data_IF_073526468429
#
_entry.id   IF_073526468429
#
_cell.length_a   1.000
_cell.length_b   1.000
_cell.length_c   1.000
_cell.angle_alpha   90.00
_cell.angle_beta   90.00
_cell.angle_gamma   90.00
#
_symmetry.space_group_name_H-M   'P 1'
#
loop_
_entity.id
_entity.type
_entity.pdbx_description
1 polymer ?
#
# COMPACT_ATOMS: atom_id res chain seq x y z
N UNK A 1 -63.83 -2.33 -7.80
CA UNK A 1 -62.69 -2.99 -7.64
C UNK A 1 -62.08 -2.95 -9.02
N UNK A 2 -60.48 -2.95 -9.31
CA UNK A 2 -59.50 -2.27 -8.14
C UNK A 2 -58.71 -1.25 -8.79
N UNK A 3 -58.21 -0.51 -8.11
CA UNK A 3 -57.03 1.00 -8.46
C UNK A 3 -55.68 0.23 -8.85
N UNK A 4 -55.04 0.05 -10.15
CA UNK A 4 -53.88 0.20 -10.04
C UNK A 4 -53.37 1.16 -10.43
N UNK A 5 -52.25 1.42 -9.31
CA UNK A 5 -51.02 2.72 -8.47
C UNK A 5 -50.04 1.78 -9.21
N UNK A 6 -49.64 2.83 -10.42
CA UNK A 6 -48.24 2.40 -10.86
C UNK A 6 -47.47 3.37 -10.02
N UNK A 7 -46.26 2.26 -9.00
CA UNK A 7 -45.53 3.25 -8.43
C UNK A 7 -44.13 3.58 -9.60
N UNK A 8 -44.11 4.79 -10.08
CA UNK A 8 -42.77 5.42 -11.19
C UNK A 8 -41.74 4.89 -9.88
N UNK A 9 -41.16 4.09 -9.24
CA UNK A 9 -39.70 3.97 -8.28
C UNK A 9 -38.55 5.54 -9.30
N UNK A 10 -38.21 6.68 -8.34
CA UNK A 10 -37.40 7.16 -8.95
C UNK A 10 -36.37 6.68 -8.66
N UNK A 11 -35.92 5.44 -9.22
CA UNK A 11 -33.93 5.46 -8.79
C UNK A 11 -33.32 6.37 -8.47
N UNK A 12 -32.84 7.49 -7.81
CA UNK A 12 -31.89 8.64 -7.37
C UNK A 12 -30.83 8.03 -7.75
N UNK A 13 -30.31 7.84 -9.19
CA UNK A 13 -28.78 7.93 -9.65
C UNK A 13 -28.03 8.65 -8.32
N UNK A 14 -27.97 8.80 -7.13
CA UNK A 14 -26.73 9.47 -6.49
C UNK A 14 -25.20 10.02 -7.50
N UNK A 15 -25.39 10.52 -8.65
CA UNK A 15 -23.98 11.05 -8.97
C UNK A 15 -23.40 11.49 -7.72
N UNK A 16 -22.76 11.08 -7.11
CA UNK A 16 -21.69 11.42 -6.13
C UNK A 16 -20.22 11.09 -7.25
N UNK A 17 -20.30 12.12 -7.91
CA UNK A 17 -18.83 12.21 -8.55
C UNK A 17 -17.86 12.25 -7.61
N UNK A 18 -17.37 11.20 -6.85
CA UNK A 18 -16.04 11.01 -6.05
C UNK A 18 -15.04 11.96 -6.99
N UNK A 19 -14.55 13.12 -6.66
CA UNK A 19 -13.33 13.41 -6.97
C UNK A 19 -12.37 12.21 -7.14
N UNK A 20 -12.36 11.32 -8.24
CA UNK A 20 -11.14 10.15 -8.25
C UNK A 20 -10.21 10.82 -7.90
N UNK A 21 -8.91 10.94 -6.70
CA UNK A 21 -8.36 11.71 -6.44
C UNK A 21 -6.89 11.19 -7.56
N UNK A 22 -6.68 12.48 -8.30
CA UNK A 22 -5.97 12.47 -9.34
C UNK A 22 -4.21 13.33 -8.74
N UNK A 23 -3.48 11.96 -8.49
CA UNK A 23 -2.26 12.28 -7.96
C UNK A 23 -1.57 13.65 -8.50
N UNK A 24 -1.32 14.32 -8.13
CA UNK A 24 -0.56 16.11 -8.17
C UNK A 24 0.87 14.67 -8.69
N UNK A 25 0.69 15.43 -10.50
CA UNK A 25 1.57 14.91 -11.17
C UNK A 25 3.07 15.41 -10.99
N UNK A 26 4.03 15.07 -10.93
CA UNK A 26 5.60 15.59 -10.52
C UNK A 26 5.62 16.93 -11.88
N UNK A 27 4.70 16.82 -12.83
CA UNK A 27 4.90 18.18 -13.80
C UNK A 27 4.10 19.16 -13.05
N UNK A 28 3.37 18.90 -12.26
CA UNK A 28 2.51 20.03 -11.79
C UNK A 28 2.96 20.48 -9.93
N UNK A 29 3.81 20.10 -9.60
CA UNK A 29 4.35 19.98 -8.60
C UNK A 29 6.01 20.97 -8.86
N UNK A 30 6.46 20.88 -10.16
CA UNK A 30 7.58 20.93 -10.86
C UNK A 30 7.13 22.71 -11.31
N UNK A 31 6.13 22.69 -12.06
CA UNK A 31 5.57 23.73 -12.12
C UNK A 31 5.00 24.72 -11.38
N UNK A 32 4.28 24.27 -9.99
CA UNK A 32 4.66 25.23 -8.96
C UNK A 32 5.57 25.66 -7.83
N UNK A 33 6.82 24.89 -8.31
CA UNK A 33 8.31 25.36 -7.81
C UNK A 33 8.37 25.26 -6.31
N UNK A 34 7.27 23.75 -6.02
CA UNK A 34 7.62 23.52 -3.84
C UNK A 34 8.90 22.78 -4.37
N UNK A 35 9.02 23.44 -2.79
CA UNK A 35 10.15 23.02 -2.32
C UNK A 35 9.63 22.18 -1.05
N UNK A 36 8.72 22.69 -0.10
CA UNK A 36 7.88 22.05 0.79
C UNK A 36 6.84 21.55 0.35
N UNK A 37 6.24 20.43 1.50
CA UNK A 37 5.10 19.78 1.08
C UNK A 37 4.35 19.38 2.04
N UNK A 38 3.19 19.94 2.43
CA UNK A 38 1.98 19.48 3.32
C UNK A 38 1.13 18.64 2.41
N UNK A 39 0.84 17.42 3.91
CA UNK A 39 -0.16 16.72 3.15
C UNK A 39 -1.74 17.17 2.69
N UNK A 40 -2.16 17.95 4.08
CA UNK A 40 -3.17 18.78 3.73
C UNK A 40 -3.20 20.00 3.75
N UNK A 41 -4.61 21.13 3.74
CA UNK A 41 -3.82 22.52 3.75
C UNK A 41 -3.88 22.49 5.48
N UNK A 42 -5.13 21.73 6.32
CA UNK A 42 -4.82 21.65 8.06
C UNK A 42 -3.74 21.26 8.31
N UNK A 43 -2.98 20.11 7.31
CA UNK A 43 -1.26 19.58 8.25
C UNK A 43 -0.82 20.83 8.73
N UNK A 44 -0.35 20.55 10.02
CA UNK A 44 1.05 20.77 10.73
C UNK A 44 2.42 20.96 10.22
N UNK A 45 2.34 19.44 9.70
CA UNK A 45 3.70 18.59 9.38
C UNK A 45 3.88 19.18 8.26
N UNK A 46 5.17 19.50 7.70
CA UNK A 46 6.46 19.61 6.35
C UNK A 46 7.23 19.20 6.22
N UNK A 47 7.52 18.78 4.69
CA UNK A 47 8.34 17.54 4.66
C UNK A 47 8.90 18.22 3.46
N UNK A 48 10.30 17.68 2.97
CA UNK A 48 11.40 18.95 2.24
C UNK A 48 11.58 17.45 1.06
N UNK A 49 11.08 16.47 0.70
CA UNK A 49 11.08 15.66 -0.04
C UNK A 49 9.91 15.10 -0.37
N UNK A 50 9.91 14.35 -1.86
CA UNK A 50 8.41 13.43 -2.43
C UNK A 50 8.98 13.20 -3.57
N UNK A 51 8.15 11.84 -3.71
CA UNK A 51 8.40 10.83 -4.75
C UNK A 51 7.03 10.43 -5.39
N UNK A 52 6.73 10.75 -6.43
CA UNK A 52 5.56 9.94 -6.97
C UNK A 52 5.96 8.82 -7.77
N UNK A 53 5.17 7.49 -8.00
CA UNK A 53 5.48 6.79 -8.49
C UNK A 53 3.86 6.39 -9.52
N UNK A 54 3.69 6.56 -10.69
CA UNK A 54 2.62 6.63 -11.44
C UNK A 54 2.58 4.89 -12.50
N UNK A 55 1.93 3.92 -11.86
CA UNK A 55 1.87 2.52 -12.66
C UNK A 55 0.87 2.73 -13.72
N UNK A 56 -0.02 4.06 -13.89
CA UNK A 56 -1.24 3.48 -14.85
C UNK A 56 -1.36 3.50 -16.23
N UNK A 57 -0.03 4.18 -16.57
CA UNK A 57 0.33 3.42 -18.30
C UNK A 57 2.09 3.33 -18.52
N UNK A 58 2.40 2.35 -17.65
CA UNK A 58 3.83 1.65 -18.03
C UNK A 58 3.30 0.96 -19.43
N UNK A 59 4.22 0.75 -20.49
CA UNK A 59 3.82 0.15 -21.68
C UNK A 59 4.24 -1.15 -21.02
N UNK A 60 3.84 -1.84 -22.07
CA UNK A 60 4.31 -3.43 -22.12
C UNK A 60 3.70 -4.22 -21.33
N UNK A 61 2.60 -4.08 -20.80
CA UNK A 61 2.36 -4.83 -19.46
C UNK A 61 2.04 -6.31 -20.01
N UNK A 62 2.49 -6.60 -18.41
CA UNK A 62 2.46 -8.43 -18.67
C UNK A 62 2.64 -9.13 -17.17
N UNK A 63 1.48 -10.46 -17.19
CA UNK A 63 1.25 -10.87 -16.05
C UNK A 63 2.00 -12.38 -16.22
N UNK A 64 3.20 -12.27 -15.74
CA UNK A 64 4.19 -13.36 -15.54
C UNK A 64 3.46 -15.12 -14.87
N UNK A 65 3.85 -15.98 -15.96
CA UNK A 65 3.41 -17.47 -15.61
C UNK A 65 4.05 -17.67 -13.78
N UNK A 66 3.52 -18.29 -12.98
CA UNK A 66 3.87 -18.49 -11.81
C UNK A 66 5.42 -19.64 -12.36
N UNK A 67 6.51 -19.61 -11.25
CA UNK A 67 7.56 -20.35 -11.32
C UNK A 67 7.38 -21.65 -10.20
N UNK A 68 7.81 -22.58 -10.69
CA UNK A 68 7.22 -23.89 -9.30
C UNK A 68 8.81 -24.32 -8.87
N UNK A 69 8.74 -24.67 -7.76
CA UNK A 69 10.03 -24.61 -6.93
C UNK A 69 10.58 -23.91 -6.53
N UNK A 70 10.79 -23.92 -5.40
CA UNK A 70 10.84 -22.78 -4.36
C UNK A 70 12.67 -22.18 -4.82
N UNK A 71 13.24 -22.86 -4.95
CA UNK A 71 14.98 -22.30 -5.07
C UNK A 71 14.94 -22.12 -7.06
N UNK A 72 14.05 -22.36 -7.71
CA UNK A 72 14.11 -21.22 -8.73
C UNK A 72 13.03 -19.94 -8.87
N UNK A 73 11.96 -20.27 -8.09
CA UNK A 73 11.76 -18.99 -7.23
C UNK A 73 12.31 -17.86 -6.96
N UNK A 74 13.32 -18.26 -5.78
CA UNK A 74 13.46 -17.22 -5.30
C UNK A 74 15.46 -16.83 -6.09
N UNK A 75 15.00 -17.70 -7.27
CA UNK A 75 16.54 -17.49 -8.41
C UNK A 75 15.67 -16.11 -9.28
N UNK A 76 14.21 -16.11 -9.26
CA UNK A 76 13.97 -15.28 -10.37
C UNK A 76 14.05 -13.82 -10.88
N UNK A 77 14.35 -13.55 -11.69
CA UNK A 77 14.35 -12.46 -12.38
C UNK A 77 13.62 -11.14 -12.33
N UNK A 78 13.69 -9.92 -12.07
CA UNK A 78 12.91 -9.23 -12.86
C UNK A 78 12.03 -9.30 -13.79
N UNK A 79 10.78 -9.22 -13.80
CA UNK A 79 9.73 -9.19 -14.68
C UNK A 79 9.26 -8.21 -15.73
N UNK A 80 9.78 -7.15 -15.71
CA UNK A 80 9.70 -6.00 -16.57
C UNK A 80 10.82 -5.24 -16.42
N UNK A 81 11.25 -4.25 -17.53
CA UNK A 81 12.16 -3.31 -17.44
C UNK A 81 12.56 -2.35 -16.53
N UNK A 82 11.10 -1.96 -16.32
CA UNK A 82 11.21 -0.64 -15.41
C UNK A 82 11.69 -1.16 -14.04
N UNK A 83 11.48 -1.98 -13.72
CA UNK A 83 12.47 -2.43 -12.65
C UNK A 83 13.48 -2.58 -12.16
N UNK A 84 14.27 -2.05 -13.38
CA UNK A 84 15.80 -1.90 -13.39
C UNK A 84 15.92 -0.47 -14.07
N UNK A 85 15.13 0.58 -14.05
CA UNK A 85 14.93 1.64 -14.41
C UNK A 85 15.49 2.47 -12.88
N UNK A 86 16.05 3.76 -12.77
CA UNK A 86 16.83 4.51 -11.93
C UNK A 86 15.36 5.21 -10.83
N UNK A 87 14.32 5.15 -11.63
CA UNK A 87 13.10 5.73 -10.82
C UNK A 87 13.00 4.68 -9.85
N UNK A 88 13.04 3.27 -10.25
CA UNK A 88 12.78 2.07 -9.40
C UNK A 88 14.08 1.79 -8.16
N UNK A 89 15.10 1.89 -8.84
CA UNK A 89 16.29 1.47 -8.13
C UNK A 89 17.05 2.32 -7.04
N UNK A 90 16.22 3.23 -7.23
CA UNK A 90 17.20 4.66 -6.22
C UNK A 90 16.13 4.50 -5.23
N UNK A 91 14.87 3.66 -5.41
CA UNK A 91 13.68 4.00 -3.92
C UNK A 91 13.60 2.40 -3.45
N UNK A 92 13.39 1.40 -4.32
CA UNK A 92 13.33 0.31 -4.13
C UNK A 92 14.00 -0.92 -3.98
N UNK A 93 13.84 -1.96 -3.22
CA UNK A 93 14.54 -3.18 -3.02
C UNK A 93 13.88 -4.45 -3.23
N UNK A 94 13.52 -5.23 -4.44
CA UNK A 94 12.47 -6.68 -4.33
C UNK A 94 13.28 -7.52 -3.79
N UNK A 95 12.32 -8.02 -2.84
CA UNK A 95 13.61 -9.06 -1.96
C UNK A 95 13.23 -10.83 -2.56
N UNK A 96 14.38 -11.40 -2.35
CA UNK A 96 13.85 -13.06 -2.43
C UNK A 96 14.86 -13.66 -1.30
N UNK A 97 14.87 -13.34 -0.46
CA UNK A 97 15.05 -14.27 0.95
C UNK A 97 13.22 -15.03 1.03
N UNK A 98 14.06 -16.04 2.09
CA UNK A 98 12.86 -17.41 2.64
C UNK A 98 12.84 -17.19 3.85
N UNK A 99 11.70 -17.58 4.69
CA UNK A 99 11.67 -17.59 6.16
C UNK A 99 10.70 -19.28 6.10
N UNK A 100 11.19 -19.92 7.22
CA UNK A 100 10.18 -21.46 7.66
C UNK A 100 8.99 -20.86 7.51
N UNK A 101 8.17 -20.06 7.61
CA UNK A 101 6.64 -19.55 8.35
C UNK A 101 6.38 -20.12 9.64
N UNK A 102 4.63 -20.10 9.67
CA UNK A 102 4.01 -20.53 10.69
C UNK A 102 3.20 -21.89 10.38
N UNK A 103 3.61 -22.39 9.18
CA UNK A 103 3.22 -24.05 8.60
C UNK A 103 3.35 -24.07 7.56
N UNK A 104 3.70 -23.02 6.76
CA UNK A 104 4.05 -23.29 5.14
C UNK A 104 5.09 -22.07 4.77
N UNK A 105 6.09 -22.86 4.57
CA UNK A 105 7.82 -22.02 4.16
C UNK A 105 7.33 -20.79 3.28
N UNK A 106 7.76 -19.56 3.88
CA UNK A 106 7.49 -18.43 2.52
C UNK A 106 9.25 -18.10 1.78
N UNK A 107 8.86 -18.05 0.23
CA UNK A 107 10.03 -17.81 -0.65
C UNK A 107 9.36 -16.26 -1.65
N UNK A 108 9.74 -14.96 -0.81
CA UNK A 108 10.33 -14.08 -1.64
C UNK A 108 10.75 -13.89 -3.57
N UNK A 109 9.71 -13.58 -4.28
CA UNK A 109 10.12 -13.80 -5.54
C UNK A 109 10.19 -12.43 -6.24
N UNK A 110 10.90 -12.70 -7.30
CA UNK A 110 10.83 -10.94 -8.28
C UNK A 110 9.68 -10.98 -8.99
N UNK A 111 9.49 -12.48 -9.44
CA UNK A 111 8.16 -13.43 -10.45
C UNK A 111 7.00 -12.38 -9.69
N UNK A 112 7.03 -12.37 -8.58
CA UNK A 112 5.55 -11.73 -8.03
C UNK A 112 5.38 -10.49 -8.03
N UNK A 113 6.56 -9.86 -8.47
CA UNK A 113 6.55 -8.28 -8.08
C UNK A 113 6.31 -7.86 -10.18
N UNK A 114 5.75 -7.22 -10.71
CA UNK A 114 5.27 -6.97 -12.43
C UNK A 114 4.41 -6.09 -12.32
N UNK A 115 4.20 -5.66 -13.30
CA UNK A 115 3.19 -4.66 -13.93
C UNK A 115 2.09 -5.21 -14.88
N UNK A 116 0.89 -5.20 -14.55
CA UNK A 116 0.04 -5.59 -14.93
C UNK A 116 -0.86 -5.33 -15.97
N UNK A 117 -1.62 -5.68 -16.54
CA UNK A 117 -2.51 -4.79 -17.73
C UNK A 117 -3.60 -5.03 -16.27
N UNK A 118 -4.56 -3.38 -16.84
CA UNK A 118 -5.41 -2.83 -16.13
C UNK A 118 -6.70 -4.27 -16.74
N UNK A 119 -7.51 -4.55 -15.59
CA UNK A 119 -8.72 -5.42 -16.05
C UNK A 119 -9.83 -4.92 -17.03
N UNK A 120 -10.47 -5.86 -18.21
CA UNK A 120 -10.90 -4.42 -19.01
C UNK A 120 -12.36 -4.36 -18.55
N UNK A 121 -12.87 -4.68 -17.46
CA UNK A 121 -13.99 -3.84 -16.19
C UNK A 121 -13.41 -2.79 -15.72
N UNK A 122 -12.07 -2.30 -15.35
CA UNK A 122 -11.49 -1.18 -15.29
C UNK A 122 -11.55 -0.16 -16.01
N UNK A 123 -12.78 0.75 -16.02
CA UNK A 123 -12.76 1.89 -17.39
C UNK A 123 -11.46 2.73 -17.64
N UNK A 124 -11.58 3.08 -18.87
CA UNK A 124 -10.24 3.84 -19.07
C UNK A 124 -9.88 4.58 -18.41
N UNK A 125 -10.38 5.31 -17.64
CA UNK A 125 -9.95 6.66 -17.24
C UNK A 125 -9.04 6.17 -15.58
N UNK A 126 -8.82 4.56 -15.63
CA UNK A 126 -8.10 3.86 -14.54
C UNK A 126 -6.73 3.73 -14.75
N UNK A 127 -6.48 4.19 -16.42
CA UNK A 127 -5.42 3.73 -17.22
C UNK A 127 -5.00 2.46 -17.63
N UNK A 128 -4.07 1.88 -18.18
CA UNK A 128 -3.69 0.68 -19.07
C UNK A 128 -3.06 -0.45 -18.83
N UNK A 129 -2.70 0.09 -17.07
CA UNK A 129 -1.89 -1.07 -15.91
C UNK A 129 -1.96 -0.50 -15.09
N UNK A 130 -0.67 -1.74 -14.14
CA UNK A 130 -0.90 -0.91 -12.45
C UNK A 130 -0.34 -1.99 -11.97
N UNK A 131 1.01 -1.64 -10.74
CA UNK A 131 1.73 -2.52 -10.64
C UNK A 131 1.21 -3.67 -9.52
N UNK A 132 1.84 -5.01 -9.55
CA UNK A 132 1.00 -5.77 -9.04
C UNK A 132 2.14 -6.97 -7.80
N UNK A 133 1.81 -6.81 -6.64
CA UNK A 133 2.49 -7.55 -5.98
C UNK A 133 1.73 -8.85 -5.58
N UNK A 134 1.67 -10.46 -5.70
CA UNK A 134 1.53 -11.59 -5.87
C UNK A 134 1.60 -12.31 -4.62
N UNK A 135 1.42 -13.38 -4.01
CA UNK A 135 1.42 -14.67 -2.94
C UNK A 135 0.44 -15.83 -3.87
N UNK A 136 1.34 -16.59 -4.15
CA UNK A 136 0.42 -17.79 -4.61
C UNK A 136 0.63 -19.24 -3.48
N UNK A 137 0.24 -20.04 -3.11
CA UNK A 137 0.01 -20.86 -2.61
C UNK A 137 0.57 -22.48 -3.50
N UNK A 138 2.12 -22.72 -3.24
CA UNK A 138 2.56 -23.82 -4.22
C UNK A 138 2.01 -25.36 -3.60
N UNK A 139 2.48 -26.55 -3.72
CA UNK A 139 2.15 -27.74 -3.23
C UNK A 139 2.84 -27.38 -1.56
N UNK A 140 4.34 -26.78 -1.76
CA UNK A 140 4.80 -27.35 -0.51
C UNK A 140 5.24 -26.06 0.49
N UNK A 141 5.17 -24.40 -0.86
CA UNK A 141 5.67 -23.74 0.12
C UNK A 141 4.69 -22.15 -0.48
N UNK A 142 4.41 -21.09 -0.13
CA UNK A 142 3.86 -19.88 -0.65
C UNK A 142 4.72 -19.10 -1.11
N UNK A 143 4.59 -18.95 -2.55
CA UNK A 143 5.73 -17.97 -3.20
C UNK A 143 4.94 -16.83 -2.95
N UNK A 144 5.89 -15.52 -2.45
CA UNK A 144 5.37 -14.13 -1.98
C UNK A 144 5.92 -13.52 -2.57
N UNK A 145 5.55 -11.64 -2.23
CA UNK A 145 6.52 -10.74 -2.66
C UNK A 145 6.64 -9.69 -1.72
N UNK A 146 7.78 -9.08 -1.53
CA UNK A 146 8.59 -8.25 -0.77
C UNK A 146 8.72 -6.72 -1.45
N UNK A 147 9.06 -5.30 -1.36
CA UNK A 147 9.26 -4.44 -1.47
C UNK A 147 9.83 -3.70 -0.68
N UNK A 148 11.13 -3.39 -0.64
CA UNK A 148 11.43 -2.78 0.47
C UNK A 148 12.18 -0.83 0.48
N UNK A 149 12.09 -0.08 0.87
CA UNK A 149 13.04 0.71 0.50
C UNK A 149 14.48 0.25 0.55
N UNK A 150 14.82 1.13 -0.62
CA UNK A 150 16.43 0.71 -0.13
C UNK A 150 17.19 1.28 0.95
N UNK A 151 16.71 2.57 1.35
CA UNK A 151 17.68 2.82 2.83
C UNK A 151 16.31 2.86 3.81
N UNK A 152 16.70 3.06 5.12
CA UNK A 152 16.01 3.50 6.27
C UNK A 152 16.10 4.57 6.94
N UNK A 153 16.11 5.38 5.85
CA UNK A 153 16.40 6.90 6.48
C UNK A 153 14.83 7.94 6.48
N UNK A 154 13.99 7.49 6.48
CA UNK A 154 12.98 8.12 6.42
C UNK A 154 12.50 8.57 7.96
N UNK A 155 11.80 9.99 7.74
CA UNK A 155 12.13 10.34 9.50
C UNK A 155 10.51 11.60 9.38
N UNK A 156 9.37 10.51 10.04
CA UNK A 156 8.25 11.40 9.66
C UNK A 156 7.92 11.25 7.68
N UNK A 157 6.79 11.11 7.55
CA UNK A 157 6.00 10.59 6.80
C UNK A 157 4.30 10.86 6.18
N UNK A 158 4.44 11.46 5.20
CA UNK A 158 3.17 10.74 4.66
C UNK A 158 3.44 9.78 3.14
N UNK A 159 2.51 8.79 3.52
CA UNK A 159 2.21 7.07 2.39
C UNK A 159 0.99 7.36 2.08
N UNK A 160 0.62 7.59 0.68
CA UNK A 160 -0.81 7.36 -0.11
C UNK A 160 -0.27 6.46 -1.01
N UNK A 161 -1.40 5.57 -1.20
CA UNK A 161 -1.10 4.69 -2.52
C UNK A 161 -2.65 4.77 -2.71
N UNK A 162 -2.96 4.79 -4.05
CA UNK A 162 -4.56 4.23 -4.73
C UNK A 162 -4.04 2.81 -4.90
N UNK A 163 -4.90 1.84 -4.30
CA UNK A 163 -4.62 0.31 -4.19
C UNK A 163 -5.75 -0.13 -4.03
N UNK A 164 -5.61 -1.51 -4.28
CA UNK A 164 -7.01 -2.38 -4.12
C UNK A 164 -6.05 -3.94 -3.64
N UNK A 165 -6.76 -4.94 -2.93
CA UNK A 165 -6.59 -6.05 -2.92
C UNK A 165 -7.22 -7.18 -3.56
N UNK A 166 -7.01 -8.24 -4.01
CA UNK A 166 -8.37 -9.52 -4.32
C UNK A 166 -7.49 -10.52 -4.51
N UNK A 167 -8.54 -11.92 -4.64
CA UNK A 167 -8.10 -13.02 -4.62
C UNK A 167 -8.42 -14.16 -3.47
N UNK A 168 -7.65 -15.30 -3.56
CA UNK A 168 -7.90 -16.15 -2.30
C UNK A 168 -7.90 -15.65 -0.81
N UNK A 169 -8.74 -16.02 -0.16
CA UNK A 169 -9.17 -16.25 1.63
C UNK A 169 -7.17 -16.99 2.09
N UNK A 170 -6.66 -16.50 2.65
CA UNK A 170 -5.48 -16.82 3.72
C UNK A 170 -4.32 -16.04 3.45
N UNK A 171 -4.36 -14.80 3.02
CA UNK A 171 -3.30 -14.21 2.80
C UNK A 171 -3.63 -12.51 3.19
N UNK A 172 -2.31 -12.15 3.52
CA UNK A 172 -2.32 -10.54 3.83
C UNK A 172 -1.49 -9.86 2.90
N UNK A 173 -1.82 -8.38 2.56
CA UNK A 173 -1.33 -7.71 1.44
C UNK A 173 -1.55 -6.07 2.81
N UNK A 174 -0.21 -5.64 2.53
CA UNK A 174 0.51 -4.56 3.60
C UNK A 174 1.11 -3.90 2.59
N UNK A 175 1.43 -2.02 3.41
CA UNK A 175 1.83 -1.62 3.33
C UNK A 175 2.06 -0.69 4.60
N UNK A 176 3.68 -0.79 5.12
CA UNK A 176 3.86 -0.67 6.65
C UNK A 176 5.41 -0.16 6.28
N UNK A 177 5.86 1.20 7.46
CA UNK A 177 7.16 1.22 7.98
C UNK A 177 7.63 0.47 9.01
N UNK A 178 8.84 0.30 8.86
CA UNK A 178 9.77 -0.75 9.51
C UNK A 178 11.11 -0.32 10.08
N UNK A 179 11.40 -0.44 11.16
CA UNK A 179 12.84 -0.78 11.97
C UNK A 179 13.12 -1.59 13.04
N UNK A 180 14.09 -2.18 13.13
CA UNK A 180 14.69 -3.18 14.44
C UNK A 180 15.25 -2.59 14.98
N UNK A 181 16.07 -1.03 14.83
CA UNK A 181 16.61 -0.53 15.45
C UNK A 181 16.34 0.69 15.84
N UNK A 182 16.55 1.26 17.09
CA UNK A 182 16.87 0.57 18.58
C UNK A 182 16.16 -0.49 19.13
N UNK A 183 15.36 -0.52 18.73
CA UNK A 183 13.71 -1.88 18.68
C UNK A 183 12.70 -1.94 17.71
N UNK A 184 12.44 -2.68 17.69
CA UNK A 184 10.74 -2.64 16.48
C UNK A 184 10.25 -1.64 17.00
N UNK A 185 9.91 -0.79 15.62
CA UNK A 185 9.05 0.42 15.36
C UNK A 185 8.97 0.44 14.14
N UNK A 186 6.86 0.12 14.28
CA UNK A 186 6.40 -0.07 12.59
C UNK A 186 5.04 0.66 13.04
N UNK A 187 4.82 1.17 11.73
CA UNK A 187 3.13 0.96 11.69
C UNK A 187 2.64 0.76 10.09
N UNK A 188 1.68 0.45 10.65
CA UNK A 188 0.42 -0.87 9.49
C UNK A 188 -0.61 -0.34 9.07
N UNK A 189 -0.54 -0.53 7.70
CA UNK A 189 -1.78 -0.63 6.57
C UNK A 189 -1.97 -2.36 6.27
N UNK A 190 -2.78 -3.59 7.06
CA UNK A 190 -3.20 -4.81 6.50
C UNK A 190 -4.40 -4.87 6.02
N UNK A 191 -4.65 -5.46 5.11
CA UNK A 191 -5.90 -6.15 4.74
C UNK A 191 -5.42 -7.63 4.97
N UNK A 192 -6.33 -8.34 5.51
CA UNK A 192 -6.37 -9.89 5.20
C UNK A 192 -7.93 -10.51 4.60
N UNK A 193 -7.15 -11.45 3.70
CA UNK A 193 -8.27 -11.83 2.59
C UNK A 193 -9.05 -12.77 3.06
N UNK A 194 -8.73 -13.38 4.63
CA UNK A 194 -10.08 -14.14 5.41
C UNK A 194 -10.64 -13.51 5.98
N UNK A 195 -10.51 -12.09 6.05
CA UNK A 195 -11.55 -11.11 7.10
C UNK A 195 -12.76 -11.00 6.23
N UNK A 196 -13.26 -9.90 6.88
CA UNK A 196 -14.48 -9.17 5.70
C UNK A 196 -13.69 -7.79 4.79
N UNK A 197 -14.95 -8.05 3.81
CA UNK A 197 -14.04 -7.39 2.38
C UNK A 197 -14.19 -6.07 2.32
N UNK A 198 -14.66 -5.59 3.89
CA UNK A 198 -14.38 -3.60 4.28
C UNK A 198 -13.72 -3.61 5.30
N UNK A 199 -12.88 -4.92 5.49
CA UNK A 199 -12.67 -4.53 7.21
C UNK A 199 -11.04 -4.37 6.48
N UNK A 200 -9.89 -3.10 7.39
CA UNK A 200 -8.69 -2.59 7.39
C UNK A 200 -8.14 -2.77 8.68
N UNK A 201 -6.89 -3.38 9.05
CA UNK A 201 -6.29 -3.40 10.24
C UNK A 201 -4.85 -2.25 10.41
N UNK A 202 -4.76 -1.57 11.22
CA UNK A 202 -3.78 -0.62 11.50
C UNK A 202 -3.44 -0.75 12.82
N UNK A 203 -2.05 -1.14 13.00
CA UNK A 203 -1.17 -1.05 13.93
C UNK A 203 -0.03 -0.59 13.86
N UNK A 204 0.34 -0.10 15.21
CA UNK A 204 1.80 0.64 15.76
C UNK A 204 2.13 -0.79 16.13
N UNK A 205 3.10 -1.19 16.07
CA UNK A 205 3.84 -2.24 16.32
C UNK A 205 5.27 -2.09 17.64
N UNK A 206 5.58 -3.00 18.72
CA UNK A 206 4.54 -3.86 19.13
C UNK A 206 3.43 -3.87 19.23
N UNK A 207 2.13 -4.71 18.68
CA UNK A 207 0.85 -4.52 19.42
C UNK A 207 0.93 -5.88 20.38
N UNK A 208 2.10 -6.42 20.80
CA UNK A 208 1.75 -7.22 22.05
C UNK A 208 2.91 -7.01 22.63
N UNK A 209 3.07 -6.48 23.89
CA UNK A 209 4.34 -6.67 24.92
C UNK A 209 4.09 -7.36 26.03
N UNK A 210 5.25 -8.37 26.28
CA UNK A 210 5.45 -9.67 27.16
C UNK A 210 4.29 -10.67 27.01
N UNK A 211 4.17 -10.70 25.89
CA UNK A 211 2.83 -12.00 25.98
C UNK A 211 1.38 -11.05 26.48
N UNK A 212 0.99 -10.18 26.28
CA UNK A 212 0.43 -9.01 26.78
C UNK A 212 -0.66 -8.43 25.05
N UNK A 213 -1.56 -8.36 25.00
CA UNK A 213 -1.97 -7.62 23.77
C UNK A 213 -1.99 -6.13 24.39
N UNK A 214 -1.62 -5.08 23.31
CA UNK A 214 -2.01 -4.25 23.93
C UNK A 214 -3.14 -3.12 22.88
N UNK A 215 -4.24 -3.11 23.28
CA UNK A 215 -5.57 -2.99 22.91
C UNK A 215 -5.22 -1.40 21.61
N UNK A 216 -4.41 -0.42 22.93
CA UNK A 216 -4.11 1.12 22.35
C UNK A 216 -3.17 0.56 20.59
N UNK A 217 -2.38 -0.05 20.49
CA UNK A 217 -1.81 -0.33 19.31
C UNK A 217 -2.58 -0.55 18.12
N UNK A 218 -3.97 -0.84 18.22
CA UNK A 218 -4.34 -1.77 17.16
C UNK A 218 -5.78 -1.00 16.73
N UNK A 219 -6.41 -0.61 15.76
CA UNK A 219 -7.50 -0.50 15.04
C UNK A 219 -7.81 -1.25 14.13
N UNK A 220 -9.47 -1.66 14.22
CA UNK A 220 -9.55 -2.54 12.87
C UNK A 220 -10.75 -1.60 12.33
N UNK A 221 -10.33 -1.58 11.42
CA UNK A 221 -11.92 -0.62 10.85
C UNK A 221 -12.76 -0.94 9.48
N UNK A 222 -14.03 -0.36 9.77
CA UNK A 222 -14.80 -0.57 8.65
C UNK A 222 -14.76 0.25 7.42
N UNK A 223 -14.37 -0.42 6.36
CA UNK A 223 -13.94 1.10 5.24
C UNK A 223 -14.97 1.66 4.84
N UNK A 224 -14.96 2.92 4.54
CA UNK A 224 -16.32 4.10 4.13
C UNK A 224 -16.50 3.81 3.18
N UNK A 225 -15.38 3.56 2.16
CA UNK A 225 -16.35 3.16 0.78
C UNK A 225 -16.30 2.23 -0.01
N UNK A 226 -16.72 1.36 1.04
CA UNK A 226 -16.46 -0.54 0.31
C UNK A 226 -15.28 -1.30 0.31
N UNK A 227 -15.52 -2.56 0.03
CA UNK A 227 -15.15 -3.42 -0.08
C UNK A 227 -12.96 -3.37 -0.45
N UNK A 228 -12.59 -3.67 0.09
CA UNK A 228 -10.69 -3.27 -0.28
C UNK A 228 -10.81 -4.19 -1.75
N UNK A 229 -11.54 -4.44 -2.34
CA UNK A 229 -11.53 -5.38 -3.39
C UNK A 229 -11.75 -4.00 -5.03
N UNK A 230 -12.05 -3.28 -4.02
CA UNK A 230 -12.27 -1.79 -5.45
C UNK A 230 -11.08 -1.06 -5.26
N UNK A 231 -10.75 -0.07 -5.74
CA UNK A 231 -9.65 1.01 -5.77
C UNK A 231 -10.28 2.38 -4.80
N UNK A 232 -9.24 2.28 -3.89
CA UNK A 232 -9.60 2.97 -2.68
C UNK A 232 -8.09 4.30 -2.74
N UNK A 233 -7.85 4.84 -2.19
CA UNK A 233 -6.86 5.69 -1.62
C UNK A 233 -6.63 5.06 0.13
N UNK A 234 -5.63 5.18 0.02
CA UNK A 234 -5.23 4.80 1.32
C UNK A 234 -4.07 5.60 1.90
N UNK A 235 -3.91 6.35 2.94
CA UNK A 235 -3.05 7.41 3.65
C UNK A 235 -2.73 7.05 4.88
N UNK A 236 -1.41 7.25 5.17
CA UNK A 236 -0.70 7.07 6.33
C UNK A 236 -0.39 8.60 6.93
N UNK A 237 -0.33 8.73 7.71
CA UNK A 237 0.32 10.32 7.93
C UNK A 237 1.15 9.88 9.34
N UNK A 238 2.50 9.76 9.52
CA UNK A 238 3.65 9.99 10.25
C UNK A 238 3.93 11.04 11.06
N UNK A 239 3.96 11.45 11.95
CA UNK A 239 4.00 12.69 12.40
C UNK A 239 4.57 12.58 13.63
N UNK A 240 5.49 13.84 14.64
CA UNK A 240 5.65 13.25 15.44
C UNK A 240 4.60 13.34 16.85
N UNK A 241 4.58 11.99 17.78
CA UNK A 241 4.06 10.98 18.40
C UNK A 241 2.24 11.23 17.81
N UNK A 242 1.83 10.76 16.51
CA UNK A 242 0.59 10.23 15.83
C UNK A 242 1.29 9.81 14.63
N UNK A 243 0.50 8.53 14.38
CA UNK A 243 0.55 7.75 13.43
C UNK A 243 -1.22 8.13 13.02
N UNK A 244 -1.51 8.73 11.79
CA UNK A 244 -3.01 8.69 11.56
C UNK A 244 -3.21 7.82 10.25
N UNK A 245 -4.51 7.43 9.98
CA UNK A 245 -4.74 6.99 8.65
C UNK A 245 -6.15 7.17 8.37
N UNK A 246 -5.81 7.38 6.69
CA UNK A 246 -7.18 7.43 6.17
C UNK A 246 -7.48 6.87 5.00
N UNK A 247 -9.09 6.90 4.21
CA UNK A 247 -9.46 6.27 3.47
C UNK A 247 -10.40 7.15 2.47
N UNK A 248 -10.05 7.47 1.47
CA UNK A 248 -10.56 8.71 0.30
C UNK A 248 -10.56 9.95 1.03
N UNK A 249 -9.50 10.27 2.08
CA UNK A 249 -9.53 11.75 2.35
C UNK A 249 -10.16 11.80 3.69
N UNK A 250 -10.86 10.96 4.06
CA UNK A 250 -11.55 11.13 5.80
C UNK A 250 -10.50 10.35 6.49
N UNK A 251 -10.25 10.38 7.45
CA UNK A 251 -9.80 10.03 8.64
C UNK A 251 -10.67 9.35 9.40
N UNK A 252 -9.52 7.72 8.85
CA UNK A 252 -10.64 6.94 10.27
C UNK A 252 -9.64 5.85 11.65
N UNK A 253 -8.64 6.65 11.20
CA UNK A 253 -8.03 5.95 12.81
C UNK A 253 -6.86 6.97 13.12
N UNK A 254 -6.28 7.10 14.31
CA UNK A 254 -5.14 7.84 15.49
C UNK A 254 -4.69 6.67 15.90
N UNK A 255 -3.40 6.77 16.39
CA UNK A 255 -2.78 5.65 17.33
C UNK A 255 -1.83 6.44 17.78
N UNK A 256 -1.40 7.09 18.55
CA UNK A 256 -0.73 7.54 19.50
C UNK A 256 0.33 6.69 20.20
N UNK A 257 -0.18 5.72 21.02
CA UNK A 257 0.65 4.61 21.44
C UNK A 257 1.48 3.80 20.46
N UNK A 258 3.18 4.03 21.23
CA UNK A 258 4.23 3.27 20.37
C UNK A 258 4.21 3.90 18.69
N UNK A 259 4.23 5.01 18.54
CA UNK A 259 4.15 5.95 17.50
C UNK A 259 5.66 5.89 17.23
N UNK A 260 6.31 5.36 15.63
CA UNK A 260 7.47 4.90 15.91
C UNK A 260 7.86 6.52 15.79
N UNK A 261 9.93 6.72 16.40
CA UNK A 261 10.29 8.16 16.27
C UNK A 261 12.04 7.72 15.78
N UNK A 262 12.24 6.50 15.62
CA UNK A 262 13.96 6.21 14.86
C UNK A 262 13.11 6.01 13.33
N UNK A 263 14.51 6.52 12.36
CA UNK A 263 13.90 6.46 11.03
C UNK A 263 13.84 5.22 10.47
N UNK A 264 12.86 4.58 9.73
CA UNK A 264 12.18 3.66 9.05
C UNK A 264 12.42 3.34 7.31
N UNK A 265 11.90 2.26 7.12
CA UNK A 265 12.13 2.08 5.93
C UNK A 265 10.66 1.85 5.31
N UNK A 266 9.85 2.09 4.53
CA UNK A 266 8.85 1.78 3.62
C UNK A 266 8.71 0.66 2.89
N UNK A 267 7.70 -0.36 3.23
CA UNK A 267 7.56 -1.88 2.71
C UNK A 267 6.49 -1.73 2.39
N UNK A 268 6.36 -2.79 1.11
CA UNK A 268 4.95 -3.02 0.74
C UNK A 268 5.10 -4.85 0.55
N UNK A 269 4.26 -5.63 0.56
CA UNK A 269 4.60 -7.37 0.67
C UNK A 269 2.58 -7.54 0.27
N UNK A 270 3.07 -8.70 0.09
CA UNK A 270 1.93 -9.55 0.04
C UNK A 270 2.25 -11.47 0.21
N UNK A 271 1.78 -11.91 1.33
CA UNK A 271 2.49 -12.73 1.86
C UNK A 271 1.31 -13.79 2.66
N UNK A 272 1.44 -15.04 2.59
CA UNK A 272 0.91 -15.87 3.20
C UNK A 272 1.69 -16.90 4.37
N UNK A 273 1.38 -17.41 5.08
CA UNK A 273 2.24 -18.50 5.78
C UNK A 273 1.80 -19.40 6.13
N UNK A 274 0.28 -19.67 6.00
CA UNK A 274 -0.61 -21.00 6.87
C UNK A 274 -1.11 -20.27 8.28
N UNK A 275 -0.42 -19.30 8.87
CA UNK A 275 -0.21 -19.08 10.69
C UNK A 275 -1.82 -18.38 10.53
N UNK A 276 -2.00 -18.27 11.99
CA UNK A 276 -3.41 -17.71 12.02
C UNK A 276 -3.44 -16.15 11.75
N UNK A 277 -2.42 -15.50 11.80
CA UNK A 277 -2.39 -13.93 11.34
C UNK A 277 -3.38 -14.10 9.70
N UNK A 278 -2.06 -14.77 8.92
CA UNK A 278 -2.85 -14.77 7.49
C UNK A 278 -3.61 -15.55 7.15
N UNK A 279 -3.86 -16.19 7.67
CA UNK A 279 -4.76 -17.86 7.32
C UNK A 279 -4.15 -18.93 6.62
N UNK A 280 -4.95 -19.71 6.16
CA UNK A 280 -4.66 -20.83 5.24
C UNK A 280 -4.93 -20.24 4.45
N UNK A 281 -4.37 -21.01 2.86
CA UNK A 281 -4.38 -20.94 1.37
C UNK A 281 -4.38 -22.14 1.13
N UNK A 282 -5.38 -22.53 0.15
CA UNK A 282 -5.62 -23.68 -0.72
C UNK A 282 -4.31 -23.99 -2.00
N UNK A 283 -4.20 -24.90 -1.63
CA UNK A 283 -2.90 -25.33 -2.98
C UNK A 283 -3.88 -24.75 -4.32
N UNK A 284 -2.62 -23.79 -5.12
CA UNK A 284 -3.25 -23.07 -6.51
C UNK A 284 -3.61 -21.61 -5.77
N UNK A 285 -3.97 -21.69 -5.01
CA UNK A 285 -4.34 -20.25 -4.72
C UNK A 285 -3.97 -18.80 -4.80
N UNK A 286 -3.91 -17.97 -5.53
CA UNK A 286 -3.56 -16.77 -5.30
C UNK A 286 -4.43 -15.54 -4.88
N UNK A 287 -3.23 -14.50 -4.02
CA UNK A 287 -3.67 -13.19 -3.76
C UNK A 287 -2.89 -12.12 -4.41
N UNK A 288 -3.39 -10.79 -4.42
CA UNK A 288 -2.97 -10.09 -5.22
C UNK A 288 -2.87 -8.57 -4.38
N UNK A 289 -2.15 -7.73 -4.24
CA UNK A 289 -2.08 -6.26 -3.96
C UNK A 289 -1.49 -5.75 -4.97
N UNK A 290 -2.86 -4.79 -5.94
CA UNK A 290 -3.05 -3.48 -7.17
C UNK A 290 -2.45 -2.54 -6.84
N UNK A 291 -1.47 -1.68 -7.46
CA UNK A 291 -1.15 -0.34 -7.29
C UNK A 291 -1.17 0.47 -8.47
N UNK A 292 -1.94 1.47 -8.01
CA UNK A 292 -2.38 2.21 -9.80
C UNK A 292 -0.96 3.55 -9.62
N UNK A 293 -0.94 4.25 -8.21
CA UNK A 293 0.24 5.03 -7.58
C UNK A 293 0.70 4.97 -6.54
N UNK A 294 1.62 5.56 -5.86
CA UNK A 294 2.64 5.53 -4.81
C UNK A 294 2.79 7.09 -4.54
N UNK A 295 2.75 7.53 -3.74
CA UNK A 295 2.87 9.14 -3.35
C UNK A 295 3.78 9.17 -1.84
N UNK A 296 5.18 9.46 -2.22
CA UNK A 296 6.00 9.65 -0.77
C UNK A 296 6.24 11.11 -0.29
N UNK A 297 5.59 11.38 0.35
CA UNK A 297 6.40 13.22 0.94
C UNK A 297 7.03 12.45 2.53
N UNK A 298 8.02 13.23 2.06
CA UNK A 298 8.95 12.81 3.65
C UNK A 298 9.83 13.79 3.92
N UNK A 299 10.25 13.58 5.15
CA UNK A 299 12.11 13.86 5.74
C UNK A 299 12.26 12.98 6.15
N UNK A 300 13.78 12.98 5.62
CA UNK A 300 15.05 12.07 5.84
C UNK A 300 16.06 12.68 6.48
N UNK A 301 16.64 11.49 7.44
CA UNK A 301 17.93 11.28 8.01
C UNK A 301 18.90 11.94 7.59
N UNK A 302 19.22 11.40 6.29
CA UNK A 302 20.29 11.72 5.49
C UNK A 302 19.78 12.78 4.07
N UNK A 303 18.95 12.99 3.30
CA UNK A 303 18.22 13.83 2.72
C UNK A 303 17.91 14.74 3.60
N UNK A 304 18.56 15.98 3.74
CA UNK A 304 18.17 17.23 4.53
C UNK A 304 17.19 18.33 2.98
N UNK A 305 16.84 19.31 3.59
CA UNK A 305 16.05 20.34 2.89
C UNK A 305 17.27 20.86 1.88
N UNK A 306 16.63 21.16 0.49
CA UNK A 306 17.91 21.69 0.05
C UNK A 306 17.83 23.45 0.67
N UNK A 307 17.14 24.21 1.35
CA UNK A 307 17.09 25.34 1.56
C UNK A 307 15.46 25.76 3.22
N UNK A 308 15.41 26.70 2.86
CA UNK A 308 14.22 27.37 3.62
C UNK A 308 13.27 26.83 2.70
N UNK A 309 12.17 26.43 3.63
CA UNK A 309 10.57 26.37 3.32
C UNK A 309 10.00 27.23 2.29
N UNK A 310 10.31 28.36 1.58
CA UNK A 310 9.40 29.11 0.93
C UNK A 310 8.42 28.95 -0.16
N UNK A 311 7.94 27.68 -1.02
CA UNK A 311 7.26 27.26 -1.16
C UNK A 311 6.42 26.08 -1.02
N UNK A 312 5.12 25.92 -0.12
CA UNK A 312 4.99 25.15 0.48
C UNK A 312 3.76 24.41 -0.58
N UNK A 313 3.95 23.44 -0.76
CA UNK A 313 2.61 22.71 -1.73
C UNK A 313 1.49 21.97 -0.72
N UNK A 314 0.72 21.61 -0.78
CA UNK A 314 -0.62 21.11 -0.44
C UNK A 314 -0.46 20.06 -1.64
N UNK A 315 -0.65 18.87 -1.07
CA UNK A 315 -0.69 17.86 -2.11
C UNK A 315 -2.21 17.86 -2.48
N UNK A 316 -3.12 17.82 -1.33
CA UNK A 316 -4.67 17.63 -1.56
C UNK A 316 -5.08 18.89 -2.53
N UNK A 317 -4.48 19.81 -2.41
CA UNK A 317 -5.01 21.17 -3.30
C UNK A 317 -3.92 20.88 -4.71
N UNK A 318 -3.95 20.05 -5.55
CA UNK A 318 -2.79 19.85 -6.60
C UNK A 318 -3.32 18.59 -7.21
N UNK A 319 -4.08 17.66 -6.55
CA UNK A 319 -5.09 16.36 -7.01
C UNK A 319 -5.88 17.00 -7.80
#
# INVERSE_FOLDING_TARGET
MASLRTLVSATALSLATLAQCRPLTEAAAAAADCNCYKASSDSTAHFVNRKFFDFRNIANPSTPAPIVGSGADGAAGATHPYFSTAEWTNTWRTQSWSTPGEGVPRQNSLNNVFIAPAAAQDGDEQGSSHLTLRTLRQSDYQSTAEVESATADYQFLTMRMLARSRGASGAVTALFTYTANPNVQEADIEFRTQTALDQVQYTNQPGTVNGEEQPEATRVVTLPSGPWTEWQEHRYDWTPGSSDWYVDGKKVASIQFQTPTAPLSVIMNVWSDGGVWSGVMGAGGEAEMQVQWLDLTYNSTSQQAPGACSNVCVIDSLI
#
